data_IF_435619273212
#
_entry.id   IF_435619273212
#
_cell.length_a   1.000
_cell.length_b   1.000
_cell.length_c   1.000
_cell.angle_alpha   90.00
_cell.angle_beta   90.00
_cell.angle_gamma   90.00
#
_symmetry.space_group_name_H-M   'P 1'
#
loop_
_entity.id
_entity.type
_entity.pdbx_description
1 polymer ?
#
# COMPACT_ATOMS: atom_id res chain seq x y z
N UNK A 1 4.23 3.54 -10.49
CA UNK A 1 3.00 4.51 -11.13
C UNK A 1 2.94 5.76 -9.95
N UNK A 2 3.40 6.70 -10.02
CA UNK A 2 3.30 8.20 -9.65
C UNK A 2 1.62 8.43 -8.73
N UNK A 3 0.69 7.20 -9.09
CA UNK A 3 -1.02 7.66 -8.33
C UNK A 3 -0.79 7.38 -7.17
N UNK A 4 -0.02 6.26 -6.67
CA UNK A 4 0.11 5.08 -5.26
C UNK A 4 1.01 6.31 -4.32
N UNK A 5 1.84 7.43 -4.67
CA UNK A 5 2.45 8.12 -3.78
C UNK A 5 1.52 9.34 -3.25
N UNK A 6 0.36 9.25 -3.89
CA UNK A 6 -0.89 10.29 -3.56
C UNK A 6 -2.09 9.24 -2.75
N UNK A 7 -3.37 10.28 -1.81
CA UNK A 7 -4.12 9.65 -1.36
C UNK A 7 -5.23 8.99 -3.23
N UNK A 8 -5.18 7.58 -2.70
CA UNK A 8 -6.45 6.77 -3.49
C UNK A 8 -6.83 5.71 -2.75
N UNK A 9 -7.58 4.92 -3.70
CA UNK A 9 -8.41 3.78 -3.09
C UNK A 9 -8.53 2.93 -3.87
N UNK A 10 -8.49 1.60 -2.89
CA UNK A 10 -8.87 0.65 -3.90
C UNK A 10 -10.31 0.42 -4.63
N UNK A 11 -10.86 -0.30 -5.49
CA UNK A 11 -12.17 -0.53 -5.98
C UNK A 11 -13.49 -0.31 -4.58
N UNK A 12 -14.47 -0.34 -4.71
CA UNK A 12 -15.26 -0.29 -3.40
C UNK A 12 -15.76 -2.79 -4.03
N UNK A 13 -15.62 -3.05 -2.77
CA UNK A 13 -16.08 -4.74 -2.49
C UNK A 13 -14.42 -5.48 -3.46
N UNK A 14 -13.41 -4.74 -3.44
CA UNK A 14 -12.10 -5.05 -4.03
C UNK A 14 -11.21 -4.63 -2.79
N UNK A 15 -10.60 -5.77 -2.34
CA UNK A 15 -9.24 -5.90 -1.40
C UNK A 15 -8.13 -5.77 -2.07
N UNK A 16 -7.34 -4.90 -1.54
CA UNK A 16 -6.14 -5.12 -2.28
C UNK A 16 -4.69 -5.63 -1.06
N UNK A 17 -3.80 -6.56 -1.43
CA UNK A 17 -2.71 -6.93 -0.79
C UNK A 17 -1.20 -6.18 -1.15
N UNK A 18 -0.75 -5.40 -0.20
CA UNK A 18 0.62 -4.80 -0.80
C UNK A 18 1.86 -5.66 -0.13
N UNK A 19 2.75 -6.29 -0.63
CA UNK A 19 3.46 -6.69 -0.64
C UNK A 19 4.99 -6.53 -0.97
N UNK A 20 5.82 -6.41 -0.48
CA UNK A 20 7.95 -5.71 -0.46
C UNK A 20 8.08 -6.98 -0.88
N UNK A 21 9.18 -6.72 -1.82
CA UNK A 21 9.88 -7.67 -2.32
C UNK A 21 11.23 -7.23 -2.06
N UNK A 22 11.54 -5.61 -1.84
CA UNK A 22 13.53 -5.26 -1.74
C UNK A 22 12.75 -4.11 -1.21
N UNK A 23 13.94 -3.71 -0.59
CA UNK A 23 13.33 -2.05 -0.12
C UNK A 23 12.29 -1.35 0.83
N UNK A 24 11.88 -0.82 1.04
CA UNK A 24 10.79 -0.48 1.95
C UNK A 24 9.43 -0.08 1.43
N UNK A 25 8.35 -0.17 1.97
CA UNK A 25 7.56 0.80 1.71
C UNK A 25 6.74 1.33 3.27
N UNK A 26 6.80 2.31 3.47
CA UNK A 26 5.41 3.06 4.41
C UNK A 26 4.10 2.92 3.54
N UNK A 27 3.29 2.45 4.12
CA UNK A 27 1.85 2.82 3.96
C UNK A 27 0.79 3.75 4.95
N UNK A 28 0.46 4.54 4.01
CA UNK A 28 -0.65 5.56 5.25
C UNK A 28 -2.06 5.23 4.66
N UNK A 29 -2.22 5.23 6.35
CA UNK A 29 -3.90 5.13 5.91
C UNK A 29 -4.46 6.89 6.09
N UNK A 30 -5.39 7.76 5.08
CA UNK A 30 -5.18 8.95 5.77
C UNK A 30 -5.88 9.35 6.24
N UNK A 31 -7.51 8.64 7.11
CA UNK A 31 -8.61 9.07 7.70
C UNK A 31 -7.65 8.88 9.15
N UNK A 32 -7.21 7.94 9.38
CA UNK A 32 -6.62 7.64 10.89
C UNK A 32 -5.06 8.51 10.84
N UNK A 33 -4.63 8.61 9.94
CA UNK A 33 -3.49 8.77 10.18
C UNK A 33 -2.21 7.47 10.45
N UNK A 34 -2.28 6.29 10.67
CA UNK A 34 -1.74 5.24 10.97
C UNK A 34 -0.86 5.29 9.56
N UNK A 35 -0.04 4.93 10.11
CA UNK A 35 1.63 4.54 9.26
C UNK A 35 2.52 3.10 9.41
N UNK A 36 2.28 2.63 8.53
CA UNK A 36 3.11 1.46 8.86
C UNK A 36 4.28 0.93 7.86
N UNK A 37 5.50 1.02 8.21
CA UNK A 37 6.68 0.70 7.23
C UNK A 37 6.74 -0.85 7.31
N UNK A 38 6.92 -1.52 5.96
CA UNK A 38 7.23 -2.57 5.51
C UNK A 38 8.35 -3.17 4.92
N UNK A 39 9.08 -4.38 5.26
CA UNK A 39 10.30 -4.71 5.06
C UNK A 39 10.31 -5.74 3.69
N UNK A 40 11.07 -6.29 3.54
CA UNK A 40 10.88 -7.42 1.99
C UNK A 40 10.17 -8.50 2.92
N UNK A 41 9.61 -9.16 2.28
CA UNK A 41 8.14 -10.91 2.54
C UNK A 41 7.83 -10.03 3.17
N UNK A 42 7.16 -8.55 3.78
CA UNK A 42 6.17 -8.22 4.81
C UNK A 42 4.96 -7.53 3.96
N UNK A 43 3.66 -7.72 4.37
CA UNK A 43 2.70 -7.60 3.27
C UNK A 43 1.40 -6.39 4.19
N UNK A 44 0.68 -5.57 3.61
CA UNK A 44 -0.51 -4.84 4.19
C UNK A 44 -1.43 -5.16 3.54
N UNK A 45 -2.40 -5.53 3.93
CA UNK A 45 -3.79 -5.71 3.45
C UNK A 45 -4.67 -4.52 3.61
N UNK A 46 -5.24 -4.61 2.41
CA UNK A 46 -5.69 -3.03 2.32
C UNK A 46 -7.57 -3.37 1.70
N UNK A 47 -8.34 -2.38 2.80
CA UNK A 47 -9.44 -3.02 3.29
C UNK A 47 -10.11 -2.04 1.76
N UNK A 48 -11.14 -2.63 1.25
CA UNK A 48 -12.44 -1.76 0.25
C UNK A 48 -12.53 -0.77 0.97
N UNK A 49 -12.87 0.56 0.00
CA UNK A 49 -12.79 1.98 0.23
C UNK A 49 -11.76 2.89 1.27
N UNK A 50 -11.10 1.92 1.61
CA UNK A 50 -9.76 2.77 1.94
C UNK A 50 -9.07 3.69 1.69
N UNK A 51 -9.21 5.15 1.57
CA UNK A 51 -8.42 5.89 1.70
C UNK A 51 -6.56 5.89 1.94
N UNK A 52 -5.56 5.75 1.22
CA UNK A 52 -4.47 5.51 1.31
C UNK A 52 -3.43 5.90 0.66
N UNK A 53 -1.76 6.14 0.78
CA UNK A 53 -1.18 6.07 -0.06
C UNK A 53 0.10 5.58 0.23
N UNK A 54 0.99 5.13 -0.55
CA UNK A 54 2.59 4.60 0.01
C UNK A 54 3.07 5.64 -0.30
N UNK A 55 4.72 5.73 0.59
CA UNK A 55 5.75 6.34 0.73
C UNK A 55 7.03 4.85 0.83
N UNK A 56 7.36 4.82 -0.67
CA UNK A 56 8.31 4.06 -1.28
C UNK A 56 9.37 4.31 -0.87
N UNK A 57 10.44 3.48 -0.39
CA UNK A 57 12.65 3.84 -0.44
C UNK A 57 12.81 4.09 -1.98
N UNK A 58 13.93 4.81 -2.20
CA UNK A 58 14.47 4.87 -3.43
C UNK A 58 14.82 2.77 -4.21
N UNK A 59 14.99 2.58 -3.47
CA UNK A 59 15.27 0.96 -3.90
C UNK A 59 13.97 0.23 -4.05
N UNK A 60 12.25 0.63 -4.01
CA UNK A 60 11.73 -0.26 -3.10
C UNK A 60 11.49 -1.17 -4.55
N UNK A 61 10.70 -2.25 -4.38
CA UNK A 61 10.05 -3.61 -5.21
C UNK A 61 8.56 -4.08 -4.83
N UNK A 62 8.00 -3.62 -5.46
CA UNK A 62 6.84 -4.46 -4.54
C UNK A 62 5.93 -4.72 -5.45
N UNK A 63 4.76 -5.50 -4.89
CA UNK A 63 3.68 -5.68 -5.39
C UNK A 63 2.62 -5.02 -5.16
N UNK A 64 1.32 -5.10 -5.95
CA UNK A 64 0.24 -4.59 -5.44
C UNK A 64 -0.90 -6.18 -6.11
N UNK A 65 -1.95 -7.16 -5.56
CA UNK A 65 -2.66 -7.75 -5.95
C UNK A 65 -4.24 -7.40 -5.83
N UNK A 66 -5.10 -7.71 -6.41
CA UNK A 66 -6.26 -6.86 -5.93
C UNK A 66 -7.11 -8.91 -6.06
N UNK A 67 -8.25 -8.36 -5.00
CA UNK A 67 -9.20 -10.04 -4.59
C UNK A 67 -10.43 -9.03 -4.69
N UNK A 68 -11.43 -10.24 -5.11
CA UNK A 68 -12.57 -10.14 -4.97
C UNK A 68 -13.38 -11.44 -3.86
#
# INVERSE_FOLDING_TARGET
>A
PDGLLRAHKVAVGVWGRLRVLDGTVTFVAEESGERRTLGPGESQVIEPDLPHHVEPSDDARFEVEFHR
#
